data_IF_146406298963
#
_entry.id   IF_146406298963
#
_cell.length_a   1.000
_cell.length_b   1.000
_cell.length_c   1.000
_cell.angle_alpha   90.00
_cell.angle_beta   90.00
_cell.angle_gamma   90.00
#
_symmetry.space_group_name_H-M   'P 1'
#
loop_
_entity.id
_entity.type
_entity.pdbx_description
1 polymer ?
#
# COMPACT_ATOMS: atom_id res chain seq x y z
N UNK A 1 -5.12 -45.76 -3.09
CA UNK A 1 -5.30 -44.11 -1.69
C UNK A 1 -5.34 -42.83 -2.50
N UNK A 2 -6.71 -42.62 -2.41
CA UNK A 2 -6.94 -41.23 -2.83
C UNK A 2 -6.66 -39.95 -1.53
N UNK A 3 -5.10 -39.28 -2.14
CA UNK A 3 -4.77 -38.71 -1.29
C UNK A 3 -5.66 -37.59 -1.45
N UNK A 4 -6.58 -37.28 -0.54
CA UNK A 4 -7.06 -36.07 -0.31
C UNK A 4 -6.47 -34.74 -0.12
N UNK A 5 -6.43 -33.84 -1.06
CA UNK A 5 -5.78 -32.52 -1.21
C UNK A 5 -6.36 -31.99 0.33
N UNK A 6 -5.80 -31.73 1.28
CA UNK A 6 -6.50 -31.21 2.09
C UNK A 6 -5.74 -29.08 1.79
N UNK A 7 -7.30 -28.77 1.98
CA UNK A 7 -7.16 -27.83 1.22
C UNK A 7 -6.59 -26.60 2.62
N UNK A 8 -5.85 -25.84 2.17
CA UNK A 8 -4.86 -24.63 3.12
C UNK A 8 -6.10 -23.98 2.91
N UNK A 9 -6.67 -23.35 4.42
CA UNK A 9 -7.35 -22.11 4.69
C UNK A 9 -6.53 -21.08 5.20
N UNK A 10 -6.52 -19.89 4.89
CA UNK A 10 -6.14 -18.56 5.73
C UNK A 10 -7.01 -17.80 5.75
N UNK A 11 -7.19 -17.48 6.76
CA UNK A 11 -8.25 -15.89 6.61
C UNK A 11 -9.65 -16.35 6.39
N UNK A 12 -9.88 -17.44 6.27
CA UNK A 12 -11.27 -18.04 5.70
C UNK A 12 -10.68 -17.82 4.26
N UNK A 13 -9.94 -17.97 3.57
CA UNK A 13 -9.18 -18.12 2.29
C UNK A 13 -9.05 -19.52 1.81
N UNK A 14 -10.08 -20.23 0.79
CA UNK A 14 -9.44 -21.63 0.92
C UNK A 14 -8.83 -21.77 -0.60
N UNK A 15 -7.25 -21.99 -0.14
CA UNK A 15 -6.39 -22.22 -1.14
C UNK A 15 -6.26 -23.45 -1.69
N UNK A 16 -6.49 -23.68 -3.19
CA UNK A 16 -6.80 -24.97 -3.71
C UNK A 16 -5.60 -24.92 -5.08
N UNK A 17 -5.34 -23.69 -5.30
CA UNK A 17 -4.51 -24.35 -6.74
C UNK A 17 -2.64 -24.00 -6.04
N UNK A 18 -2.64 -24.06 -4.99
CA UNK A 18 -1.04 -24.52 -4.65
C UNK A 18 -1.16 -25.19 -3.54
N UNK A 19 0.19 -26.71 -4.11
CA UNK A 19 0.52 -27.20 -2.96
C UNK A 19 0.81 -27.15 -1.75
N UNK A 20 0.56 -28.29 -0.33
CA UNK A 20 0.85 -27.73 0.83
C UNK A 20 2.52 -27.23 0.86
N UNK A 21 3.29 -27.64 -0.16
CA UNK A 21 4.55 -28.09 0.20
C UNK A 21 5.42 -26.69 -0.53
N UNK A 22 4.45 -25.73 -2.02
CA UNK A 22 4.52 -24.66 -1.66
C UNK A 22 4.18 -23.48 -1.07
N UNK A 23 2.78 -23.30 -0.12
CA UNK A 23 2.45 -22.89 0.68
C UNK A 23 3.34 -23.00 1.76
N UNK A 24 3.61 -23.78 2.04
CA UNK A 24 4.80 -23.46 3.38
C UNK A 24 6.02 -22.99 2.87
N UNK A 25 6.45 -23.29 1.44
CA UNK A 25 7.30 -23.25 0.72
C UNK A 25 7.44 -21.48 1.20
N UNK A 26 6.19 -20.43 0.64
CA UNK A 26 6.51 -19.68 0.67
C UNK A 26 6.35 -18.66 1.71
N UNK A 27 5.41 -19.14 2.63
CA UNK A 27 5.36 -18.75 4.43
C UNK A 27 6.81 -18.71 4.77
N UNK A 28 7.51 -19.28 5.02
CA UNK A 28 9.03 -19.64 5.08
C UNK A 28 9.97 -18.75 4.44
N UNK A 29 9.59 -18.62 3.35
CA UNK A 29 10.85 -17.71 2.63
C UNK A 29 10.47 -17.11 1.29
N UNK A 30 9.68 -15.88 1.45
CA UNK A 30 9.32 -15.25 0.42
C UNK A 30 10.01 -15.15 -0.69
N UNK A 31 11.33 -14.88 0.31
CA UNK A 31 12.38 -14.24 -1.05
C UNK A 31 12.60 -15.04 -2.40
N UNK A 32 12.47 -16.43 -1.71
CA UNK A 32 12.72 -17.42 -3.53
C UNK A 32 11.79 -17.28 -4.34
N UNK A 33 10.80 -16.47 -4.12
CA UNK A 33 9.34 -16.29 -4.82
C UNK A 33 9.04 -15.22 -5.79
N UNK A 34 10.70 -14.31 -5.66
CA UNK A 34 9.93 -13.35 -6.03
C UNK A 34 11.59 -13.12 -6.76
N UNK A 35 11.44 -12.44 -8.80
CA UNK A 35 12.23 -11.82 -9.34
C UNK A 35 12.90 -10.35 -9.47
N UNK A 36 13.57 -10.03 -8.77
CA UNK A 36 14.10 -8.74 -8.80
C UNK A 36 14.54 -7.93 -10.30
N UNK A 37 14.36 -6.91 -10.87
CA UNK A 37 14.62 -6.58 -12.26
C UNK A 37 14.71 -4.89 -12.00
N UNK A 38 15.55 -4.17 -12.96
CA UNK A 38 15.57 -2.68 -12.92
C UNK A 38 14.78 -2.01 -14.57
N UNK A 39 14.24 -1.07 -13.68
CA UNK A 39 12.82 -0.27 -14.63
C UNK A 39 13.70 1.07 -14.84
N UNK A 40 14.18 1.91 -16.25
CA UNK A 40 14.59 3.04 -16.34
C UNK A 40 13.53 3.92 -15.98
N UNK A 41 13.74 4.95 -15.26
CA UNK A 41 12.57 6.07 -14.62
C UNK A 41 13.04 6.77 -16.25
N UNK A 42 11.69 8.04 -16.38
CA UNK A 42 11.85 8.77 -17.73
C UNK A 42 12.56 9.78 -17.11
N UNK A 43 12.15 10.05 -15.59
CA UNK A 43 13.48 11.22 -15.60
C UNK A 43 14.79 10.95 -15.19
N UNK A 44 15.29 9.22 -15.71
CA UNK A 44 16.54 9.22 -15.27
C UNK A 44 16.81 8.31 -14.19
N UNK A 45 17.49 7.36 -14.17
CA UNK A 45 17.93 6.53 -13.21
C UNK A 45 16.71 5.33 -13.32
N UNK A 46 16.87 4.48 -12.05
CA UNK A 46 16.46 3.23 -12.38
C UNK A 46 15.73 3.13 -10.87
N UNK A 47 14.12 2.48 -11.53
CA UNK A 47 13.72 1.60 -10.31
C UNK A 47 13.42 0.31 -9.97
N UNK A 48 13.59 -0.32 -8.54
CA UNK A 48 13.93 -1.31 -8.97
C UNK A 48 12.88 -2.35 -8.63
N UNK A 49 12.20 -2.85 -9.63
CA UNK A 49 10.73 -3.71 -9.50
C UNK A 49 10.86 -5.10 -8.74
N UNK A 50 10.10 -5.81 -7.87
CA UNK A 50 10.10 -7.29 -7.25
C UNK A 50 8.99 -7.82 -7.71
N UNK A 51 8.91 -8.49 -8.62
CA UNK A 51 7.76 -8.98 -9.12
C UNK A 51 7.64 -10.75 -8.27
N UNK A 52 6.45 -11.06 -7.72
CA UNK A 52 6.23 -12.35 -7.71
C UNK A 52 6.44 -13.16 -8.34
N UNK A 53 6.63 -14.37 -8.12
CA UNK A 53 6.16 -15.60 -9.13
C UNK A 53 5.24 -16.08 -9.12
N UNK A 54 4.67 -16.88 -9.89
CA UNK A 54 2.87 -16.83 -10.03
C UNK A 54 2.19 -17.35 -9.35
N UNK A 55 2.45 -18.42 -7.90
CA UNK A 55 1.64 -19.02 -6.72
C UNK A 55 1.81 -18.18 -6.53
N UNK A 56 3.24 -16.73 -5.24
CA UNK A 56 2.90 -15.85 -4.57
C UNK A 56 2.15 -14.72 -5.36
N UNK A 57 1.86 -14.44 -6.47
CA UNK A 57 0.97 -13.31 -6.87
C UNK A 57 -0.36 -13.86 -6.83
N UNK A 58 -0.79 -14.80 -7.23
CA UNK A 58 -1.95 -15.39 -7.11
C UNK A 58 -2.82 -15.53 -5.99
N UNK A 59 -1.71 -15.74 -4.29
CA UNK A 59 -2.22 -15.52 -3.23
C UNK A 59 -2.53 -13.93 -2.37
N UNK A 60 -1.46 -13.34 -3.05
CA UNK A 60 -2.04 -11.86 -3.01
C UNK A 60 -3.08 -11.33 -3.78
N UNK A 61 -3.12 -11.73 -4.90
CA UNK A 61 -4.49 -10.87 -5.29
C UNK A 61 -5.63 -11.51 -4.63
N UNK A 62 -6.09 -13.07 -3.93
CA UNK A 62 -6.75 -13.12 -2.94
C UNK A 62 -6.82 -12.28 -1.76
N UNK A 63 -5.69 -11.89 -1.25
CA UNK A 63 -5.37 -11.19 0.09
C UNK A 63 -6.17 -10.04 -0.47
N UNK A 64 -5.79 -9.37 -1.35
CA UNK A 64 -6.11 -8.09 -2.08
C UNK A 64 -7.95 -7.98 -2.43
N UNK A 65 -8.30 -9.30 -2.70
CA UNK A 65 -9.77 -8.87 -3.22
C UNK A 65 -10.69 -9.34 -2.04
N UNK A 66 -10.40 -10.43 -1.24
CA UNK A 66 -11.28 -10.75 -0.52
C UNK A 66 -11.13 -10.69 1.01
N UNK A 67 -9.34 -9.59 1.41
CA UNK A 67 -9.59 -9.11 2.73
C UNK A 67 -9.33 -7.54 2.40
N UNK A 68 -8.11 -7.03 2.14
CA UNK A 68 -7.76 -5.51 1.99
C UNK A 68 -8.86 -5.08 1.43
N UNK A 69 -9.82 -5.17 0.57
CA UNK A 69 -10.77 -4.37 -0.55
C UNK A 69 -11.63 -4.37 0.45
N UNK A 70 -12.27 -5.75 0.90
CA UNK A 70 -13.10 -5.40 1.74
C UNK A 70 -13.60 -4.58 2.70
N UNK A 71 -12.44 -4.43 3.73
CA UNK A 71 -12.18 -3.74 4.86
C UNK A 71 -11.43 -1.97 4.90
N UNK A 72 -11.21 -1.69 3.48
CA UNK A 72 -10.67 -0.39 3.22
C UNK A 72 -12.04 0.61 2.66
N UNK A 73 -12.27 1.86 3.28
CA UNK A 73 -12.98 2.87 2.65
C UNK A 73 -12.16 4.07 2.63
N UNK A 74 -11.42 4.01 1.54
CA UNK A 74 -10.63 5.43 0.97
C UNK A 74 -11.57 6.63 1.34
N UNK A 75 -10.49 7.70 1.81
CA UNK A 75 -10.55 8.88 2.26
C UNK A 75 -11.25 9.65 0.88
N UNK A 76 -12.10 10.92 0.90
CA UNK A 76 -11.75 11.51 -0.40
C UNK A 76 -10.96 12.17 -1.40
N UNK A 77 -10.08 12.37 -0.51
CA UNK A 77 -8.34 12.77 -0.28
C UNK A 77 -7.49 11.96 -0.87
N UNK A 78 -7.46 10.65 -0.86
CA UNK A 78 -6.58 9.75 -1.11
C UNK A 78 -6.90 8.98 -2.61
N UNK A 79 -6.47 9.36 -3.60
CA UNK A 79 -7.08 9.03 -5.02
C UNK A 79 -5.72 8.02 -5.92
N UNK A 80 -4.55 7.91 -5.35
CA UNK A 80 -3.79 7.00 -5.57
C UNK A 80 -4.04 5.68 -5.41
N UNK A 81 -4.14 4.75 -6.35
CA UNK A 81 -4.28 2.72 -6.47
C UNK A 81 -6.04 2.92 -5.94
N UNK A 82 -6.39 3.74 -6.30
CA UNK A 82 -8.50 3.52 -5.56
C UNK A 82 -9.10 3.22 -7.02
N UNK A 83 -9.76 1.94 -7.28
CA UNK A 83 -10.36 1.48 -7.89
C UNK A 83 -11.18 2.58 -8.34
N UNK A 84 -11.01 2.67 -9.75
CA UNK A 84 -12.13 3.90 -10.61
C UNK A 84 -11.87 5.42 -10.56
N UNK A 85 -10.77 5.96 -9.98
CA UNK A 85 -10.23 6.82 -9.83
C UNK A 85 -8.90 6.55 -10.81
N UNK A 86 -8.13 8.41 -11.14
CA UNK A 86 -7.14 8.30 -11.95
C UNK A 86 -6.45 10.11 -11.23
N UNK A 87 -5.63 9.72 -12.36
CA UNK A 87 -4.22 11.17 -11.68
C UNK A 87 -5.79 12.28 -11.82
N UNK A 88 -6.73 12.56 -12.79
CA UNK A 88 -7.46 14.03 -12.90
C UNK A 88 -8.16 13.95 -11.75
N UNK A 89 -9.00 12.81 -10.91
CA UNK A 89 -9.24 13.06 -9.84
C UNK A 89 -8.30 13.75 -8.60
N UNK A 90 -7.21 13.15 -8.68
CA UNK A 90 -6.10 14.16 -7.80
C UNK A 90 -6.04 15.08 -8.20
N UNK A 91 -6.27 16.12 -9.44
CA UNK A 91 -5.60 16.86 -9.93
C UNK A 91 -7.29 18.35 -9.76
N UNK A 92 -8.32 17.53 -9.84
CA UNK A 92 -9.55 18.49 -9.93
C UNK A 92 -9.46 19.04 -8.39
N UNK A 93 -9.17 19.17 -7.78
CA UNK A 93 -9.52 19.78 -6.55
C UNK A 93 -8.84 20.93 -6.48
N UNK A 94 -7.48 20.71 -6.75
CA UNK A 94 -6.64 21.89 -6.87
C UNK A 94 -7.17 23.14 -8.12
N UNK A 95 -7.71 22.63 -9.18
CA UNK A 95 -8.03 23.60 -10.27
C UNK A 95 -8.45 24.96 -9.63
N UNK A 96 -8.04 25.91 -10.38
CA UNK A 96 -8.18 27.94 -10.13
C UNK A 96 -7.35 28.07 -8.66
N UNK A 97 -6.52 26.89 -7.73
CA UNK A 97 -5.48 27.39 -6.87
C UNK A 97 -4.45 28.05 -7.58
N UNK A 98 -4.24 29.12 -7.27
CA UNK A 98 -3.06 29.56 -7.97
C UNK A 98 -1.56 28.84 -7.01
N UNK A 99 -1.34 28.97 -6.02
CA UNK A 99 -0.54 28.37 -5.11
C UNK A 99 -0.71 26.84 -4.77
N UNK A 100 0.64 26.63 -4.65
CA UNK A 100 0.92 24.61 -4.57
C UNK A 100 1.89 24.23 -4.16
N UNK A 101 2.03 23.45 -3.18
CA UNK A 101 2.80 23.19 -2.75
C UNK A 101 2.85 21.54 -3.10
N UNK A 102 3.78 20.85 -3.36
CA UNK A 102 3.86 19.47 -3.70
C UNK A 102 5.40 18.58 -2.74
N UNK A 103 5.07 17.69 -2.18
CA UNK A 103 6.18 16.62 -1.47
C UNK A 103 5.98 15.11 -2.31
N UNK A 104 7.04 14.48 -2.06
CA UNK A 104 6.66 13.05 -1.92
C UNK A 104 7.08 12.11 -0.80
N UNK A 105 6.60 11.06 -0.57
CA UNK A 105 6.75 10.63 0.37
C UNK A 105 7.89 9.65 0.22
N UNK A 106 9.47 10.05 1.17
CA UNK A 106 10.72 9.00 0.59
C UNK A 106 10.11 7.80 0.59
N UNK A 107 10.78 6.64 0.20
CA UNK A 107 10.95 5.43 -0.27
C UNK A 107 9.82 4.58 0.37
N UNK A 108 8.60 5.32 -0.29
CA UNK A 108 7.39 4.68 -0.08
C UNK A 108 6.56 3.40 0.16
N UNK A 109 7.00 2.73 -0.31
CA UNK A 109 6.81 1.17 0.00
C UNK A 109 8.06 0.75 0.88
N UNK A 110 9.05 0.62 1.14
CA UNK A 110 9.99 0.13 1.67
C UNK A 110 9.83 0.90 3.03
N UNK A 111 9.91 1.94 3.19
CA UNK A 111 9.12 2.95 4.74
C UNK A 111 8.33 1.71 5.47
N UNK A 112 7.61 0.91 4.82
CA UNK A 112 6.58 0.42 5.49
C UNK A 112 7.00 -1.04 6.09
N UNK A 113 7.13 -1.14 7.65
CA UNK A 113 8.38 -2.40 7.58
C UNK A 113 6.74 -3.54 7.63
N UNK A 114 7.00 -4.70 7.94
CA UNK A 114 6.52 -5.78 8.24
C UNK A 114 5.76 -5.38 9.23
N UNK A 115 5.92 -4.98 10.55
CA UNK A 115 5.36 -4.88 11.56
C UNK A 115 4.35 -4.34 11.58
N UNK A 116 3.90 -3.32 11.05
CA UNK A 116 3.15 -2.40 10.62
C UNK A 116 2.18 -2.94 9.49
N UNK A 117 2.81 -3.85 9.10
CA UNK A 117 1.39 -4.66 7.79
C UNK A 117 0.98 -5.94 9.11
N UNK A 118 1.69 -6.30 9.70
CA UNK A 118 0.93 -7.56 10.54
C UNK A 118 0.20 -6.90 11.62
N UNK A 119 0.14 -5.55 12.38
CA UNK A 119 -0.32 -4.88 12.92
C UNK A 119 -1.64 -4.56 11.79
N UNK A 120 -1.43 -3.74 11.19
CA UNK A 120 -2.72 -3.74 10.14
C UNK A 120 -4.03 -5.07 10.11
N UNK A 121 -3.26 -6.40 9.72
CA UNK A 121 -4.21 -7.66 10.15
C UNK A 121 -4.64 -7.71 11.48
N UNK A 122 -3.83 -7.90 12.55
CA UNK A 122 -4.44 -7.40 13.80
C UNK A 122 -5.75 -6.44 14.17
N UNK A 123 -5.54 -5.08 13.59
CA UNK A 123 -6.64 -4.42 13.34
C UNK A 123 -8.07 -4.92 12.84
N UNK A 124 -7.57 -5.67 11.99
CA UNK A 124 -8.55 -6.15 10.54
C UNK A 124 -9.13 -7.09 11.73
N UNK A 125 -9.05 -7.26 13.22
CA UNK A 125 -9.58 -8.59 13.68
C UNK A 125 -9.14 -9.98 13.70
N UNK A 126 -7.31 -10.43 12.83
CA UNK A 126 -7.02 -11.47 12.48
C UNK A 126 -6.03 -12.08 13.85
N UNK A 127 -5.91 -13.42 14.19
CA UNK A 127 -5.35 -13.63 15.19
C UNK A 127 -3.32 -13.38 14.91
N UNK A 128 -2.93 -13.29 15.91
CA UNK A 128 -1.51 -12.50 16.44
C UNK A 128 -0.53 -13.85 14.90
N UNK A 129 -1.01 -15.56 14.72
CA UNK A 129 -0.69 -16.17 14.20
C UNK A 129 -0.71 -16.08 12.45
N UNK A 130 -2.14 -16.10 11.85
CA UNK A 130 -2.22 -15.37 11.12
C UNK A 130 -1.74 -14.22 10.51
N UNK A 131 -2.29 -13.01 11.45
CA UNK A 131 -1.80 -11.72 10.59
C UNK A 131 -0.17 -12.19 10.79
N UNK A 132 0.76 -12.86 10.83
CA UNK A 132 2.08 -12.79 10.87
C UNK A 132 1.96 -13.92 9.73
N UNK A 133 1.26 -14.48 9.46
CA UNK A 133 1.24 -15.49 7.89
C UNK A 133 0.96 -14.32 6.75
N UNK A 134 -0.05 -13.29 6.77
CA UNK A 134 -0.40 -12.60 6.28
C UNK A 134 0.69 -11.60 5.61
N UNK A 135 1.14 -10.82 6.59
CA UNK A 135 2.10 -9.97 6.54
C UNK A 135 3.43 -10.87 6.21
N UNK A 136 3.65 -11.69 6.23
CA UNK A 136 4.50 -12.18 5.16
C UNK A 136 4.99 -12.93 3.74
N UNK A 137 3.33 -13.06 3.49
CA UNK A 137 3.28 -13.35 2.30
C UNK A 137 3.35 -11.83 1.23
N UNK A 138 2.76 -10.69 2.29
CA UNK A 138 2.65 -9.43 1.56
C UNK A 138 3.63 -8.64 1.14
N UNK A 139 5.21 -8.78 2.31
CA UNK A 139 6.36 -8.52 2.21
C UNK A 139 7.16 -8.80 2.20
N UNK A 140 8.75 -7.82 1.25
CA UNK A 140 9.88 -8.71 0.87
C UNK A 140 10.91 -8.04 1.74
N UNK A 141 11.55 -9.15 2.24
CA UNK A 141 12.87 -8.49 3.27
C UNK A 141 12.43 -7.50 4.27
N UNK A 142 11.37 -7.77 5.19
CA UNK A 142 10.76 -7.08 6.20
C UNK A 142 9.90 -5.52 5.51
N UNK A 143 9.69 -5.37 4.74
CA UNK A 143 8.70 -4.29 3.51
C UNK A 143 7.91 -4.61 2.82
N UNK A 144 7.11 -3.83 2.77
CA UNK A 144 6.37 -3.91 1.38
C UNK A 144 7.25 -3.85 -0.19
N UNK A 145 7.20 -4.94 -1.08
CA UNK A 145 8.18 -4.56 -2.25
C UNK A 145 7.39 -3.81 -3.35
N UNK A 146 7.71 -2.93 -4.20
CA UNK A 146 7.61 -2.77 -5.35
C UNK A 146 7.18 -3.49 -6.65
N UNK A 147 6.09 -3.90 -6.41
CA UNK A 147 5.61 -4.93 -7.74
C UNK A 147 4.88 -5.92 -6.93
N UNK A 148 4.23 -5.91 -5.45
CA UNK A 148 3.42 -7.09 -5.33
C UNK A 148 2.02 -6.28 -5.40
N UNK A 149 1.10 -7.40 -5.38
CA UNK A 149 -0.30 -6.86 -6.06
C UNK A 149 -0.85 -6.27 -4.81
N UNK A 150 -0.45 -6.64 -3.10
CA UNK A 150 -1.20 -5.62 -2.00
C UNK A 150 -0.64 -4.62 -1.77
N UNK A 151 0.72 -4.37 -2.48
CA UNK A 151 1.38 -3.13 -1.16
C UNK A 151 0.86 -2.07 -1.80
N UNK A 152 0.48 -1.79 -2.59
CA UNK A 152 -0.38 -0.52 -3.17
C UNK A 152 -2.02 -0.26 -2.39
N UNK A 153 -2.65 -1.26 -1.83
CA UNK A 153 -3.65 -1.07 -1.09
C UNK A 153 -3.14 -1.04 0.86
N UNK A 154 -2.20 -1.79 1.04
CA UNK A 154 -1.95 -1.76 2.07
C UNK A 154 -1.20 -0.48 2.78
N UNK A 155 -0.09 0.40 1.75
CA UNK A 155 -0.01 1.14 2.29
C UNK A 155 -1.18 2.15 1.90
N UNK A 156 -2.24 2.33 1.24
CA UNK A 156 -3.54 3.13 1.62
C UNK A 156 -3.69 2.83 2.99
N UNK A 157 -3.84 1.62 3.88
CA UNK A 157 -4.49 1.84 4.81
C UNK A 157 -3.78 1.91 6.19
N UNK A 158 -2.18 1.50 6.22
CA UNK A 158 -1.58 2.44 6.53
C UNK A 158 -1.68 3.92 6.31
N UNK A 159 -1.19 4.12 5.77
CA UNK A 159 -1.41 5.66 5.78
C UNK A 159 -2.41 6.52 6.01
N UNK A 160 -3.60 5.85 6.58
CA UNK A 160 -4.96 6.30 6.61
C UNK A 160 -5.04 7.13 8.39
N UNK A 161 -4.29 6.99 8.69
CA UNK A 161 -4.54 8.09 10.04
C UNK A 161 -3.17 8.76 9.49
N UNK A 162 -2.25 9.22 9.04
CA UNK A 162 -1.39 10.35 8.31
C UNK A 162 -2.79 11.44 7.08
N UNK A 163 -3.08 10.70 6.34
CA UNK A 163 -4.27 11.63 5.98
C UNK A 163 -4.92 12.18 6.58
N UNK A 164 -5.31 11.58 7.84
CA UNK A 164 -6.46 12.31 8.41
C UNK A 164 -5.49 13.80 8.95
N UNK A 165 -4.43 13.24 9.90
CA UNK A 165 -3.70 14.44 10.05
C UNK A 165 -3.16 15.68 9.26
N UNK A 166 -3.22 15.10 7.98
CA UNK A 166 -2.82 16.14 7.14
C UNK A 166 -4.09 16.82 6.31
N UNK A 167 -4.79 16.59 6.71
CA UNK A 167 -6.57 16.71 6.06
C UNK A 167 -6.95 17.58 6.86
N UNK A 168 -6.67 16.98 8.64
CA UNK A 168 -6.96 18.25 9.64
C UNK A 168 -6.18 20.03 9.83
N UNK A 169 -4.72 19.38 9.59
CA UNK A 169 -3.90 20.37 9.48
C UNK A 169 -4.17 21.69 8.06
N UNK A 170 -4.50 20.75 6.95
CA UNK A 170 -5.30 21.46 6.05
C UNK A 170 -6.42 22.23 6.24
N UNK A 171 -7.53 21.80 6.49
CA UNK A 171 -8.62 22.13 7.47
C UNK A 171 -8.80 23.58 7.76
N UNK A 172 -7.92 23.70 8.60
CA UNK A 172 -7.75 24.66 9.56
C UNK A 172 -7.27 26.14 9.34
N UNK A 173 -6.77 26.10 7.50
CA UNK A 173 -5.48 26.87 6.71
C UNK A 173 -6.95 27.00 5.55
N UNK A 174 -7.48 26.55 5.17
CA UNK A 174 -8.55 26.81 3.84
C UNK A 174 -7.40 26.27 3.06
N UNK A 175 -6.81 24.98 3.12
CA UNK A 175 -6.04 24.37 2.48
C UNK A 175 -6.70 23.51 1.57
N UNK A 176 -6.60 23.09 0.31
CA UNK A 176 -7.20 21.85 -0.03
C UNK A 176 -5.84 20.74 -0.07
N UNK A 177 -6.53 19.45 0.45
CA UNK A 177 -5.56 18.36 0.34
C UNK A 177 -5.67 17.33 -0.46
N UNK A 178 -4.13 16.58 -1.21
CA UNK A 178 -4.67 15.03 -1.94
C UNK A 178 -3.33 14.70 -2.29
N UNK A 179 -3.98 12.89 -1.88
CA UNK A 179 -2.48 12.16 -2.46
C UNK A 179 -2.63 11.30 -3.29
N UNK A 180 -1.79 10.74 -4.50
CA UNK A 180 -1.54 10.20 -5.35
C UNK A 180 -0.35 9.47 -4.96
N UNK A 181 -1.13 8.28 -4.20
CA UNK A 181 0.28 7.39 -4.10
C UNK A 181 1.31 8.22 -3.25
N UNK A 182 2.48 8.19 -3.21
CA UNK A 182 3.28 8.56 -2.47
C UNK A 182 3.21 10.48 -2.93
N UNK A 183 2.90 10.84 -4.06
CA UNK A 183 3.11 12.15 -4.37
C UNK A 183 1.70 13.09 -3.06
N UNK A 184 1.69 13.92 -2.57
CA UNK A 184 1.13 14.79 -1.31
C UNK A 184 1.13 15.83 -2.07
N UNK A 185 -0.15 16.34 -2.77
CA UNK A 185 -0.56 17.78 -2.86
C UNK A 185 -1.38 18.60 -2.34
N UNK A 186 -0.82 19.99 -2.04
CA UNK A 186 -1.81 21.03 -1.24
C UNK A 186 -1.80 22.08 -1.90
N UNK A 187 -3.00 22.79 -1.79
CA UNK A 187 -3.10 23.92 -2.48
C UNK A 187 -4.09 25.19 -1.86
N UNK A 188 -3.74 26.05 -2.28
CA UNK A 188 -4.74 27.16 -1.90
C UNK A 188 -5.01 28.42 -3.01
N UNK A 189 -5.50 29.32 -2.87
CA UNK A 189 -6.10 30.93 -2.76
C UNK A 189 -5.44 31.52 -2.49
N UNK A 190 -4.94 31.35 -1.40
CA UNK A 190 -4.07 32.66 -0.52
C UNK A 190 -2.19 32.25 -0.66
N UNK A 191 -1.38 32.44 -0.72
CA UNK A 191 -0.49 32.01 -0.13
C UNK A 191 0.13 30.94 0.89
N UNK A 192 0.18 30.32 0.68
CA UNK A 192 0.86 28.61 1.46
C UNK A 192 2.05 29.34 1.87
N UNK A 193 1.88 28.91 3.69
CA UNK A 193 3.17 29.55 4.84
C UNK A 193 4.66 28.54 4.00
N UNK A 194 5.42 29.01 4.29
CA UNK A 194 7.53 28.66 3.91
C UNK A 194 6.92 27.69 4.65
N UNK A 195 6.36 27.72 5.95
CA UNK A 195 6.77 26.70 7.16
C UNK A 195 5.87 25.40 7.22
N UNK A 196 5.08 25.25 6.16
CA UNK A 196 4.57 24.23 5.41
C UNK A 196 5.05 22.94 5.06
N UNK A 197 6.48 22.61 4.66
CA UNK A 197 7.54 22.00 4.63
C UNK A 197 7.51 21.12 5.70
N UNK A 198 7.95 21.90 7.22
CA UNK A 198 8.57 21.07 8.40
C UNK A 198 6.92 20.83 9.17
N UNK A 199 6.22 22.15 8.59
CA UNK A 199 4.73 21.45 9.40
C UNK A 199 4.23 19.74 8.99
N UNK A 200 4.53 19.37 7.89
CA UNK A 200 4.40 17.98 7.59
C UNK A 200 5.28 17.40 7.41
N UNK A 201 6.62 17.34 7.46
CA UNK A 201 7.71 16.64 8.00
C UNK A 201 7.28 15.86 9.44
N UNK A 202 6.78 16.95 10.66
CA UNK A 202 6.64 16.67 11.70
C UNK A 202 5.07 16.02 11.92
N UNK A 203 3.82 15.78 11.26
CA UNK A 203 2.94 15.57 11.06
C UNK A 203 3.46 13.42 11.03
#
# INVERSE_FOLDING_TARGET
>A
FLGGAMSICIAGLKISFLSNTEFYSIVKDTTRHYKTFRLRKRSGGYRCIQAPNIGLSILQKMILEHILYANYMPPKNCTGFIRNKNITDNVRPHLNNPYVFKTDIKDFFSSIKEHLVKQLFLDLGFDNQTSKVLSRICCLYGVLPQGAATSPMISNMIFLDLDKAIQHYCSGRNYIYTRYADDITISSNEMIDKSICDDIDNI
#
